data_IF_543333176067
#
_entry.id   IF_543333176067
#
_cell.length_a   1.000
_cell.length_b   1.000
_cell.length_c   1.000
_cell.angle_alpha   90.00
_cell.angle_beta   90.00
_cell.angle_gamma   90.00
#
_symmetry.space_group_name_H-M   'P 1'
#
loop_
_entity.id
_entity.type
_entity.pdbx_description
1 polymer ?
#
# COMPACT_ATOMS: atom_id res chain seq x y z
N UNK A 1 -18.59 10.31 83.33
CA UNK A 1 -17.01 11.77 82.30
C UNK A 1 -16.10 10.60 82.30
N UNK A 2 -16.34 9.91 81.11
CA UNK A 2 -14.90 9.29 80.15
C UNK A 2 -15.58 9.66 78.68
N UNK A 3 -14.69 10.23 77.65
CA UNK A 3 -15.59 10.39 76.62
C UNK A 3 -14.53 9.27 75.51
N UNK A 4 -16.11 9.09 74.64
CA UNK A 4 -15.71 8.11 73.45
C UNK A 4 -14.65 9.18 72.40
N UNK A 5 -12.98 8.70 72.49
CA UNK A 5 -13.08 9.35 70.81
C UNK A 5 -12.95 8.15 70.07
N UNK A 6 -13.83 9.40 68.74
CA UNK A 6 -14.18 8.87 67.55
C UNK A 6 -12.86 9.05 67.02
N UNK A 7 -12.12 7.83 66.52
CA UNK A 7 -10.98 7.72 65.57
C UNK A 7 -11.53 8.07 64.07
N UNK A 8 -11.10 9.08 63.90
CA UNK A 8 -11.18 9.06 61.91
C UNK A 8 -9.97 8.35 61.59
N UNK A 9 -10.02 7.36 60.75
CA UNK A 9 -9.07 6.67 59.97
C UNK A 9 -9.27 7.48 58.73
N UNK A 10 -8.38 8.38 58.72
CA UNK A 10 -8.18 9.31 57.11
C UNK A 10 -7.74 7.90 56.34
N UNK A 11 -8.77 7.86 55.34
CA UNK A 11 -8.43 6.96 54.26
C UNK A 11 -7.38 7.36 53.12
N UNK A 12 -6.32 6.99 52.79
CA UNK A 12 -5.32 6.66 52.36
C UNK A 12 -5.35 6.64 50.87
N UNK A 13 -5.65 8.05 50.85
CA UNK A 13 -6.54 8.31 49.15
C UNK A 13 -5.48 8.76 48.53
N UNK A 14 -4.31 9.13 48.83
CA UNK A 14 -2.77 9.50 47.73
C UNK A 14 -2.10 8.62 46.96
N UNK A 15 -2.45 6.88 47.23
CA UNK A 15 -1.36 6.12 46.38
C UNK A 15 -2.38 5.21 45.69
N UNK A 16 -3.56 5.78 45.50
CA UNK A 16 -4.47 4.80 44.60
C UNK A 16 -4.26 5.87 43.47
N UNK A 17 -4.28 6.97 43.01
CA UNK A 17 -4.08 7.87 41.57
C UNK A 17 -2.50 7.33 40.74
N UNK A 18 -1.69 7.33 41.50
CA UNK A 18 -0.29 6.72 40.77
C UNK A 18 -0.73 5.44 39.93
N UNK A 19 -1.29 4.54 40.76
CA UNK A 19 -1.72 3.35 40.44
C UNK A 19 -3.01 3.27 39.15
N UNK A 20 -3.62 3.88 39.44
CA UNK A 20 -4.78 4.27 38.52
C UNK A 20 -4.75 4.44 37.49
N UNK A 21 -3.33 5.54 36.88
CA UNK A 21 -2.69 6.20 36.23
C UNK A 21 -1.92 5.22 35.10
N UNK A 22 -1.65 4.18 35.83
CA UNK A 22 -0.60 3.19 35.64
C UNK A 22 -1.28 1.81 34.70
N UNK A 23 -2.26 1.43 35.53
CA UNK A 23 -3.27 0.64 35.16
C UNK A 23 -4.11 0.57 33.83
N UNK A 24 -4.31 2.34 33.84
CA UNK A 24 -4.86 3.01 32.54
C UNK A 24 -4.08 2.96 31.68
N UNK A 25 -2.43 3.33 31.57
CA UNK A 25 -1.49 3.21 30.68
C UNK A 25 -1.06 1.75 30.25
N UNK A 26 -1.41 1.31 30.88
CA UNK A 26 -1.05 -0.43 30.72
C UNK A 26 -2.56 -1.34 29.69
N UNK A 27 -3.39 -0.78 30.33
CA UNK A 27 -4.38 -1.06 29.05
C UNK A 27 -5.14 -0.23 28.08
N UNK A 28 -4.32 1.22 27.81
CA UNK A 28 -4.23 1.62 26.45
C UNK A 28 -2.95 1.03 25.81
N UNK A 29 -2.04 0.38 26.54
CA UNK A 29 -0.56 -0.24 25.71
C UNK A 29 -1.05 -1.28 24.96
N UNK A 30 -2.19 -2.41 25.85
CA UNK A 30 -1.80 -3.30 25.18
C UNK A 30 -3.52 -3.06 24.57
N UNK A 31 -4.56 -2.80 24.80
CA UNK A 31 -5.13 -2.32 23.29
C UNK A 31 -4.69 -1.93 22.02
N UNK A 32 -3.76 -0.97 22.43
CA UNK A 32 -2.67 -0.19 21.25
C UNK A 32 -2.11 -1.46 20.60
N UNK A 33 -1.77 -2.26 21.31
CA UNK A 33 -0.77 -3.54 21.02
C UNK A 33 -2.00 -4.71 19.92
N UNK A 34 -2.87 -4.50 20.37
CA UNK A 34 -4.06 -5.60 20.07
C UNK A 34 -4.25 -4.84 18.32
N UNK A 35 -4.72 -3.77 18.44
CA UNK A 35 -5.16 -2.87 17.37
C UNK A 35 -3.81 -3.33 16.11
N UNK A 36 -2.07 -2.87 16.49
CA UNK A 36 -1.14 -3.17 15.99
C UNK A 36 -1.05 -4.40 15.36
N UNK A 37 -1.32 -5.56 15.81
CA UNK A 37 -1.33 -6.71 15.61
C UNK A 37 -2.32 -6.73 14.49
N UNK A 38 -3.32 -6.52 14.70
CA UNK A 38 -4.76 -6.84 13.62
C UNK A 38 -3.93 -6.06 12.42
N UNK A 39 -3.83 -4.61 12.40
CA UNK A 39 -3.43 -3.81 11.21
C UNK A 39 -2.35 -4.69 10.62
N UNK A 40 -1.33 -5.20 10.92
CA UNK A 40 -0.43 -5.95 10.73
C UNK A 40 -0.59 -7.47 10.14
N UNK A 41 -1.76 -7.63 10.09
CA UNK A 41 -1.98 -8.69 8.89
C UNK A 41 -1.94 -8.60 7.58
N UNK A 42 -1.14 -9.36 6.87
CA UNK A 42 -1.10 -8.93 5.30
C UNK A 42 -2.31 -9.52 4.72
N UNK A 43 -2.74 -8.63 3.60
CA UNK A 43 -4.43 -8.85 2.94
C UNK A 43 -3.62 -10.31 1.97
N UNK A 44 -4.60 -10.93 1.63
CA UNK A 44 -4.61 -12.05 1.04
C UNK A 44 -3.49 -11.96 -0.39
N UNK A 45 -3.40 -12.98 -0.83
CA UNK A 45 -3.38 -12.38 -2.36
C UNK A 45 -4.45 -12.25 -3.30
N UNK A 46 -4.21 -11.14 -4.07
CA UNK A 46 -4.96 -10.32 -5.05
C UNK A 46 -5.49 -11.94 -5.77
N UNK A 47 -7.06 -12.45 -6.39
CA UNK A 47 -6.67 -13.28 -7.38
C UNK A 47 -6.77 -12.73 -8.50
N UNK A 48 -6.13 -12.99 -9.62
CA UNK A 48 -6.62 -12.92 -10.75
C UNK A 48 -8.38 -13.19 -11.23
N UNK A 49 -8.52 -12.18 -11.81
CA UNK A 49 -10.17 -11.77 -11.73
C UNK A 49 -11.40 -11.84 -10.78
N UNK A 50 -10.75 -11.79 -9.95
CA UNK A 50 -11.98 -11.30 -8.93
C UNK A 50 -12.54 -9.93 -8.99
N UNK A 51 -13.11 -9.84 -9.16
CA UNK A 51 -13.84 -8.44 -9.34
C UNK A 51 -15.18 -8.67 -8.22
N UNK A 52 -15.04 -7.66 -7.45
CA UNK A 52 -16.25 -7.74 -6.62
C UNK A 52 -17.70 -7.46 -6.80
N UNK A 53 -17.82 -7.32 -8.20
CA UNK A 53 -19.33 -6.96 -8.79
C UNK A 53 -19.30 -7.70 -10.00
N UNK A 54 -19.35 -9.10 -10.55
CA UNK A 54 -20.04 -9.03 -11.53
C UNK A 54 -20.31 -10.39 -12.16
N UNK A 55 -21.70 -10.12 -11.64
CA UNK A 55 -22.77 -11.06 -12.04
C UNK A 55 -22.80 -11.30 -13.82
N UNK A 56 -22.82 -12.03 -14.43
CA UNK A 56 -22.78 -12.31 -15.59
C UNK A 56 -21.86 -11.94 -16.95
N UNK A 57 -21.45 -10.80 -16.60
CA UNK A 57 -20.34 -10.15 -18.00
C UNK A 57 -18.56 -10.82 -17.83
N UNK A 58 -18.37 -11.20 -16.81
CA UNK A 58 -17.41 -11.49 -16.11
C UNK A 58 -16.73 -13.04 -17.20
N UNK A 59 -17.30 -13.66 -18.29
CA UNK A 59 -16.92 -14.65 -18.90
C UNK A 59 -16.18 -13.76 -20.07
N UNK A 60 -17.00 -12.62 -20.96
CA UNK A 60 -16.56 -11.92 -21.63
C UNK A 60 -15.38 -11.16 -21.54
N UNK A 61 -15.21 -10.43 -20.37
CA UNK A 61 -14.15 -9.56 -19.88
C UNK A 61 -12.90 -10.20 -20.05
N UNK A 62 -12.94 -11.73 -19.30
CA UNK A 62 -11.71 -12.19 -18.98
C UNK A 62 -11.11 -12.69 -20.20
N UNK A 63 -11.71 -12.86 -21.60
CA UNK A 63 -11.05 -12.66 -23.00
C UNK A 63 -10.54 -11.55 -23.65
N UNK A 64 -10.44 -10.25 -22.66
CA UNK A 64 -9.89 -9.10 -23.10
C UNK A 64 -8.79 -9.01 -23.17
N UNK A 65 -7.66 -8.69 -23.65
CA UNK A 65 -5.88 -8.19 -23.74
C UNK A 65 -5.87 -6.94 -22.56
N UNK A 66 -5.07 -7.72 -21.97
CA UNK A 66 -4.73 -6.32 -20.67
C UNK A 66 -5.88 -6.44 -19.97
N UNK A 67 -6.87 -6.65 -19.58
CA UNK A 67 -7.60 -6.92 -18.71
C UNK A 67 -7.42 -7.28 -17.31
N UNK A 68 -6.83 -8.34 -17.34
CA UNK A 68 -6.30 -9.34 -15.96
C UNK A 68 -4.96 -8.40 -15.86
N UNK A 69 -4.52 -7.48 -16.39
CA UNK A 69 -3.21 -6.96 -15.54
C UNK A 69 -3.31 -5.53 -15.10
N UNK A 70 -4.56 -4.59 -15.80
CA UNK A 70 -4.95 -3.44 -15.41
C UNK A 70 -5.91 -3.80 -14.27
N UNK A 71 -6.91 -4.68 -14.43
CA UNK A 71 -7.51 -5.45 -13.30
C UNK A 71 -7.20 -5.46 -12.05
N UNK A 72 -6.41 -6.66 -11.83
CA UNK A 72 -5.32 -6.43 -10.99
C UNK A 72 -4.57 -5.45 -10.25
N UNK A 73 -4.00 -4.91 -11.28
CA UNK A 73 -3.23 -3.34 -10.76
C UNK A 73 -4.23 -2.40 -10.08
N UNK A 74 -5.42 -2.42 -10.21
CA UNK A 74 -6.21 -1.69 -9.50
C UNK A 74 -6.81 -2.07 -8.13
N UNK A 75 -6.94 -3.67 -8.52
CA UNK A 75 -7.21 -4.51 -7.34
C UNK A 75 -6.06 -4.37 -5.77
N UNK A 76 -4.92 -4.41 -6.97
CA UNK A 76 -3.71 -4.82 -5.55
C UNK A 76 -3.70 -3.15 -4.84
N UNK A 77 -4.24 -1.90 -5.91
CA UNK A 77 -4.10 -0.46 -5.08
C UNK A 77 -5.11 -0.22 -3.89
N UNK A 78 -6.40 -0.97 -4.26
CA UNK A 78 -7.14 -1.45 -3.77
C UNK A 78 -7.16 -1.64 -2.15
N UNK A 79 -6.51 -2.77 -2.23
CA UNK A 79 -6.34 -3.84 -1.37
C UNK A 79 -5.46 -3.13 -0.19
N UNK A 80 -4.76 -2.25 -0.94
CA UNK A 80 -3.81 -1.83 0.07
C UNK A 80 -4.23 -0.47 0.66
N UNK A 81 -5.40 -0.16 0.01
CA UNK A 81 -6.09 0.82 0.81
C UNK A 81 -7.07 0.71 1.95
N UNK A 82 -7.59 -0.68 1.42
CA UNK A 82 -8.90 -0.93 2.14
C UNK A 82 -8.57 -1.99 3.30
N UNK A 83 -6.92 -2.33 3.56
CA UNK A 83 -7.07 -3.93 4.30
C UNK A 83 -7.31 -3.09 5.64
N UNK A 84 -6.94 -3.87 6.87
CA UNK A 84 -7.59 -3.65 7.68
C UNK A 84 -6.23 -2.56 8.87
N UNK A 85 -7.30 -1.29 8.89
CA UNK A 85 -6.15 -0.08 9.51
C UNK A 85 -5.92 1.02 8.23
N UNK A 86 -6.60 0.88 7.24
CA UNK A 86 -6.38 1.69 5.97
C UNK A 86 -4.82 1.63 5.16
N UNK A 87 -4.58 2.77 4.44
CA UNK A 87 -3.10 2.86 4.32
C UNK A 87 -2.33 3.48 5.34
N UNK A 88 -1.51 2.86 6.30
CA UNK A 88 -0.55 3.45 6.90
C UNK A 88 0.49 3.98 7.16
N UNK A 89 1.00 4.15 5.35
CA UNK A 89 2.26 4.73 5.33
C UNK A 89 2.28 6.25 5.45
N UNK A 90 1.06 7.04 5.37
CA UNK A 90 1.21 8.26 5.79
C UNK A 90 0.24 8.32 7.26
N UNK A 91 0.24 7.07 7.75
CA UNK A 91 -0.91 7.51 9.30
C UNK A 91 0.45 8.28 10.33
N UNK A 92 -0.06 9.04 11.39
CA UNK A 92 0.60 9.67 12.30
C UNK A 92 0.01 9.56 13.70
N UNK A 93 -0.56 8.71 13.99
CA UNK A 93 -0.97 8.16 15.22
C UNK A 93 -0.70 6.93 15.74
N UNK A 94 -0.75 7.17 17.26
CA UNK A 94 -0.64 5.16 17.14
C UNK A 94 -1.58 4.12 17.55
N UNK A 95 -1.46 3.03 16.97
CA UNK A 95 -0.28 2.57 17.29
C UNK A 95 0.68 2.60 15.88
N UNK A 96 0.08 3.22 14.43
CA UNK A 96 0.78 2.88 14.02
C UNK A 96 1.84 3.15 13.23
N UNK A 97 2.20 4.47 14.18
CA UNK A 97 4.02 4.58 14.82
C UNK A 97 5.00 3.80 14.98
N UNK A 98 4.27 2.75 15.13
CA UNK A 98 5.32 1.92 15.90
C UNK A 98 5.05 0.76 15.05
N UNK A 99 4.96 0.25 14.11
CA UNK A 99 4.65 -0.24 12.73
C UNK A 99 5.54 -0.21 12.02
N UNK A 100 6.37 -1.11 11.70
CA UNK A 100 7.34 -1.01 10.51
C UNK A 100 7.33 -1.75 9.35
N UNK A 101 7.00 -3.12 9.54
CA UNK A 101 6.58 -4.35 8.25
C UNK A 101 5.61 -3.66 7.71
N UNK A 102 4.11 -3.40 8.54
CA UNK A 102 3.18 -3.05 7.17
C UNK A 102 3.14 -1.80 6.27
N UNK A 103 3.67 -0.68 7.05
CA UNK A 103 4.06 0.52 6.28
C UNK A 103 5.25 0.14 5.10
N UNK A 104 6.09 -0.72 5.46
CA UNK A 104 7.11 -1.38 4.26
C UNK A 104 6.29 -2.19 2.89
N UNK A 105 5.73 -2.97 3.46
CA UNK A 105 4.97 -3.77 2.72
C UNK A 105 4.45 -2.84 2.19
N UNK A 106 3.43 -2.24 2.34
CA UNK A 106 2.44 -1.04 1.42
C UNK A 106 3.48 -0.01 0.66
N UNK A 107 4.75 -0.21 0.76
CA UNK A 107 5.65 0.92 0.15
C UNK A 107 6.20 0.49 -1.23
N UNK A 108 6.56 -1.31 -0.55
CA UNK A 108 6.92 -1.92 -1.70
C UNK A 108 5.92 -2.26 -2.90
N UNK A 109 4.70 -2.20 -2.89
CA UNK A 109 3.51 -2.60 -3.26
C UNK A 109 2.61 -1.82 -4.50
N UNK A 110 3.28 -0.56 -3.27
CA UNK A 110 2.83 0.80 -3.95
C UNK A 110 3.61 1.34 -5.29
N UNK A 111 6.03 0.67 -4.83
CA UNK A 111 6.38 1.40 -6.00
C UNK A 111 5.97 0.00 -6.84
N UNK A 112 5.99 -0.92 -7.03
CA UNK A 112 5.72 -1.76 -8.02
C UNK A 112 4.42 -1.15 -9.13
N UNK A 113 3.10 -1.08 -8.16
CA UNK A 113 2.26 -0.04 -8.93
C UNK A 113 2.65 0.71 -9.52
N UNK A 114 3.16 1.94 -8.86
CA UNK A 114 3.86 3.11 -9.63
C UNK A 114 4.14 2.23 -11.22
N UNK A 115 5.53 1.98 -11.26
CA UNK A 115 6.19 1.48 -12.18
C UNK A 115 5.13 1.00 -13.29
N UNK A 116 4.22 -0.05 -12.77
CA UNK A 116 3.31 -0.98 -13.66
C UNK A 116 2.47 0.13 -14.54
N UNK A 117 1.70 1.32 -13.74
CA UNK A 117 1.15 2.20 -14.23
C UNK A 117 1.65 3.38 -15.00
N UNK A 118 3.09 3.63 -14.92
CA UNK A 118 3.89 4.55 -15.75
C UNK A 118 4.34 3.40 -17.16
N UNK A 119 4.34 2.38 -17.09
CA UNK A 119 4.72 1.68 -18.21
C UNK A 119 3.36 1.20 -19.01
N UNK A 120 2.11 1.27 -18.50
CA UNK A 120 0.75 0.73 -18.91
C UNK A 120 0.71 2.37 -19.91
N UNK A 121 0.71 3.52 -18.75
CA UNK A 121 0.73 4.93 -20.04
C UNK A 121 1.64 5.07 -21.30
N UNK A 122 3.17 4.85 -20.66
CA UNK A 122 4.22 4.77 -22.12
C UNK A 122 3.96 3.76 -22.78
N UNK A 123 4.08 2.34 -22.33
CA UNK A 123 3.88 1.77 -23.57
C UNK A 123 2.85 0.60 -23.96
N UNK A 124 2.13 0.30 -23.06
CA UNK A 124 0.93 -0.45 -23.62
C UNK A 124 -0.42 0.36 -23.63
N UNK A 125 -0.86 1.61 -24.14
CA UNK A 125 -1.42 2.16 -24.02
C UNK A 125 -1.96 3.34 -25.27
N UNK A 126 -0.25 2.97 -25.87
CA UNK A 126 -0.09 3.76 -27.32
C UNK A 126 0.66 2.76 -28.29
N UNK A 127 -0.16 3.36 -29.54
CA UNK A 127 0.31 2.54 -30.59
C UNK A 127 1.73 3.44 -30.84
N UNK A 128 2.75 2.60 -31.87
CA UNK A 128 3.98 3.23 -32.13
C UNK A 128 3.94 4.20 -33.16
N UNK A 129 3.16 4.65 -33.76
CA UNK A 129 2.48 5.37 -34.45
C UNK A 129 1.51 6.77 -34.08
N UNK A 130 1.39 6.22 -32.93
CA UNK A 130 0.56 7.39 -32.11
C UNK A 130 1.05 7.97 -30.67
N UNK A 131 0.95 9.46 -30.84
CA UNK A 131 1.89 10.12 -29.52
C UNK A 131 0.70 10.41 -28.55
N UNK A 132 -0.72 9.58 -28.85
CA UNK A 132 -1.51 10.16 -28.45
C UNK A 132 -1.66 9.26 -27.27
N UNK A 133 -1.53 9.90 -25.79
CA UNK A 133 -1.75 9.16 -24.05
C UNK A 133 -2.59 9.06 -23.65
N UNK A 134 -3.39 8.36 -23.25
CA UNK A 134 -4.51 7.95 -22.54
C UNK A 134 -4.89 8.66 -21.10
N UNK A 135 -5.81 9.68 -21.56
CA UNK A 135 -6.35 10.91 -20.66
C UNK A 135 -6.41 10.10 -19.01
N UNK A 136 -6.90 9.33 -18.90
CA UNK A 136 -7.42 8.29 -17.54
C UNK A 136 -5.70 7.72 -17.32
N UNK A 137 -4.89 7.11 -17.44
CA UNK A 137 -3.62 6.74 -17.34
C UNK A 137 -2.62 8.58 -17.12
N UNK A 138 -3.07 8.89 -17.58
CA UNK A 138 -2.35 10.96 -17.79
C UNK A 138 -2.78 11.30 -16.50
N UNK A 139 -3.98 10.77 -15.61
CA UNK A 139 -4.34 11.17 -14.65
C UNK A 139 -3.85 10.23 -12.98
N UNK A 140 -4.36 9.13 -13.66
CA UNK A 140 -3.27 8.00 -12.58
C UNK A 140 -2.05 7.80 -12.31
N UNK A 141 -1.26 8.27 -12.93
CA UNK A 141 0.06 8.39 -12.80
C UNK A 141 0.75 9.20 -11.15
N UNK A 142 0.41 10.41 -11.92
CA UNK A 142 0.56 11.48 -10.94
C UNK A 142 0.38 11.08 -9.98
N UNK A 143 -1.08 10.57 -9.44
CA UNK A 143 -1.86 10.62 -8.72
C UNK A 143 -1.16 9.23 -7.58
N UNK A 144 -0.15 8.59 -8.29
CA UNK A 144 -0.10 7.47 -7.14
C UNK A 144 1.44 7.95 -7.06
N UNK A 145 1.93 8.86 -8.14
CA UNK A 145 3.28 9.19 -7.23
C UNK A 145 3.59 10.57 -6.17
N UNK A 146 2.15 10.76 -5.60
CA UNK A 146 2.28 11.71 -4.46
C UNK A 146 2.86 11.18 -3.61
N UNK A 147 3.59 11.31 -2.42
CA UNK A 147 4.46 11.15 -1.53
C UNK A 147 3.82 10.10 -0.35
N UNK A 148 4.13 8.83 -0.19
CA UNK A 148 3.59 7.94 0.60
C UNK A 148 3.52 8.33 1.90
N UNK A 149 3.93 9.46 2.50
CA UNK A 149 4.05 10.35 4.02
C UNK A 149 3.36 11.12 4.06
N UNK A 150 2.43 11.57 2.55
CA UNK A 150 1.49 12.64 2.62
C UNK A 150 0.47 12.63 3.61
N UNK A 151 -0.44 13.61 4.77
CA UNK A 151 -0.52 12.81 5.56
C UNK A 151 -1.91 14.51 5.79
N UNK A 152 -1.17 15.53 4.88
CA UNK A 152 -1.60 16.81 5.05
C UNK A 152 -2.19 16.44 3.23
N UNK A 153 -3.06 17.50 2.93
CA UNK A 153 -3.72 17.96 1.42
C UNK A 153 -2.71 18.30 0.75
N UNK A 154 -2.06 17.37 -0.33
CA UNK A 154 -2.91 16.25 -0.95
C UNK A 154 -2.47 15.17 -0.16
N UNK A 155 -3.73 14.19 0.57
CA UNK A 155 -3.60 13.35 1.66
C UNK A 155 -3.39 12.23 0.72
N UNK A 156 -1.98 11.12 0.84
CA UNK A 156 -1.68 9.99 0.09
C UNK A 156 -2.37 8.89 -0.32
N UNK A 157 -3.80 8.82 0.90
CA UNK A 157 -5.07 7.58 0.57
C UNK A 157 -5.55 8.13 -0.45
N UNK A 158 -5.75 9.75 -0.14
CA UNK A 158 -7.10 9.97 -1.17
C UNK A 158 -6.93 10.33 -2.54
N UNK A 159 -5.49 11.10 -3.05
CA UNK A 159 -4.67 10.66 -4.19
C UNK A 159 -4.71 9.35 -4.93
N UNK A 160 -4.37 8.31 -4.26
CA UNK A 160 -4.10 7.16 -4.47
C UNK A 160 -5.50 6.69 -4.79
N UNK A 161 -6.65 6.72 -4.27
CA UNK A 161 -8.17 6.28 -4.44
C UNK A 161 -8.55 7.24 -5.62
N UNK A 162 -8.35 8.44 -5.96
CA UNK A 162 -8.03 8.94 -7.55
C UNK A 162 -7.80 8.25 -8.61
N UNK A 163 -5.99 8.10 -8.41
CA UNK A 163 -5.28 6.99 -8.75
C UNK A 163 -6.18 5.73 -9.54
N UNK A 164 -6.48 5.07 -8.65
CA UNK A 164 -7.64 4.13 -8.89
C UNK A 164 -8.77 4.32 -9.68
N UNK A 165 -9.25 4.75 -9.36
CA UNK A 165 -10.28 5.59 -9.81
C UNK A 165 -10.14 6.10 -11.69
N UNK A 166 -9.20 6.73 -11.60
CA UNK A 166 -9.20 7.11 -13.47
C UNK A 166 -8.15 5.51 -13.66
N UNK A 167 -7.75 4.32 -13.19
CA UNK A 167 -7.47 3.18 -13.40
C UNK A 167 -8.39 2.33 -13.90
N UNK A 168 -9.63 2.33 -13.18
CA UNK A 168 -10.39 1.76 -13.43
C UNK A 168 -11.69 2.58 -14.34
N UNK A 169 -11.38 3.60 -14.82
CA UNK A 169 -12.25 4.17 -15.99
C UNK A 169 -11.40 3.88 -16.73
N UNK A 170 -10.35 3.81 -17.37
CA UNK A 170 -9.19 3.40 -18.46
C UNK A 170 -9.96 2.22 -18.55
N UNK A 171 -9.77 0.88 -17.44
CA UNK A 171 -10.71 -0.75 -17.94
C UNK A 171 -11.45 -0.49 -18.73
N UNK A 172 -12.58 0.37 -17.62
CA UNK A 172 -13.89 0.09 -18.50
C UNK A 172 -13.70 0.52 -19.84
N UNK A 173 -13.27 1.86 -20.64
CA UNK A 173 -12.99 2.51 -21.31
C UNK A 173 -12.10 1.11 -22.47
N UNK A 174 -11.51 0.30 -22.18
CA UNK A 174 -10.27 -0.31 -23.67
C UNK A 174 -11.28 -1.78 -23.62
N UNK A 175 -12.68 -1.68 -21.85
CA UNK A 175 -12.93 -2.98 -22.37
C UNK A 175 -14.10 -3.22 -23.19
N UNK A 176 -14.71 -1.72 -23.53
CA UNK A 176 -15.84 -1.43 -24.45
C UNK A 176 -15.38 -1.49 -25.76
N UNK A 177 -16.05 -2.31 -26.73
CA UNK A 177 -16.00 -2.79 -27.95
C UNK A 177 -16.25 -1.78 -28.65
N UNK A 178 -17.31 -0.51 -28.04
CA UNK A 178 -17.63 0.37 -29.04
C UNK A 178 -17.06 1.68 -28.66
N UNK A 179 -15.86 1.48 -27.72
CA UNK A 179 -14.79 2.95 -27.53
C UNK A 179 -13.63 2.89 -28.30
N UNK A 180 -13.42 3.18 -29.63
CA UNK A 180 -12.14 3.16 -30.10
C UNK A 180 -10.89 4.14 -29.61
N UNK A 181 -11.33 4.85 -28.58
CA UNK A 181 -10.69 5.99 -27.98
C UNK A 181 -9.42 5.30 -26.70
N UNK A 182 -9.89 4.18 -26.44
CA UNK A 182 -9.32 3.68 -25.16
C UNK A 182 -8.48 2.19 -25.61
N UNK A 183 -7.05 1.96 -25.76
CA UNK A 183 -6.48 0.81 -26.28
C UNK A 183 -5.58 0.12 -24.87
N UNK A 184 -5.30 -1.12 -25.82
CA UNK A 184 -4.37 -2.31 -24.62
C UNK A 184 -3.64 -2.59 -25.97
N UNK A 185 -1.91 -2.34 -26.15
CA UNK A 185 -1.14 -2.94 -27.22
C UNK A 185 -0.48 -4.03 -25.93
N UNK A 186 -0.91 -5.17 -26.29
CA UNK A 186 0.06 -6.26 -25.89
C UNK A 186 1.16 -6.65 -26.95
N UNK A 187 2.20 -5.75 -27.29
CA UNK A 187 3.07 -5.60 -27.82
C UNK A 187 4.22 -6.43 -27.52
N UNK A 188 5.13 -7.60 -27.62
CA UNK A 188 6.55 -8.27 -27.29
C UNK A 188 7.50 -6.85 -26.72
N UNK A 189 7.61 -6.08 -27.92
CA UNK A 189 8.55 -4.92 -27.05
C UNK A 189 8.13 -4.29 -26.05
N UNK A 190 7.15 -3.84 -26.08
CA UNK A 190 6.16 -3.38 -24.74
C UNK A 190 5.99 -4.25 -23.64
N UNK A 191 6.15 -5.58 -23.66
CA UNK A 191 6.38 -6.44 -22.31
C UNK A 191 8.08 -6.48 -22.05
N UNK A 192 8.23 -6.33 -22.91
CA UNK A 192 9.92 -6.65 -22.97
C UNK A 192 10.55 -5.37 -22.07
N UNK A 193 9.96 -3.92 -22.75
CA UNK A 193 10.36 -2.55 -21.88
C UNK A 193 10.02 -2.83 -20.29
N UNK A 194 8.49 -3.25 -20.18
CA UNK A 194 7.60 -3.38 -18.76
C UNK A 194 9.12 -3.89 -18.17
N UNK A 195 9.15 -5.75 -18.32
CA UNK A 195 9.76 -6.73 -17.72
C UNK A 195 11.73 -6.35 -17.87
N UNK A 196 12.02 -5.27 -18.21
CA UNK A 196 13.19 -4.44 -17.68
C UNK A 196 13.26 -3.61 -16.93
N UNK A 197 12.09 -2.73 -16.81
CA UNK A 197 12.31 -1.65 -15.20
C UNK A 197 11.93 -2.78 -14.51
N UNK A 198 11.34 -4.42 -14.20
CA UNK A 198 10.96 -5.18 -13.29
C UNK A 198 12.81 -5.57 -12.69
N UNK A 199 13.05 -6.35 -13.58
CA UNK A 199 14.34 -6.37 -13.63
C UNK A 199 16.01 -5.93 -12.62
N UNK A 200 15.21 -4.44 -13.20
CA UNK A 200 16.35 -3.59 -12.56
C UNK A 200 16.15 -3.38 -11.07
N UNK A 201 14.49 -3.09 -10.94
CA UNK A 201 13.88 -3.26 -9.43
C UNK A 201 14.51 -4.08 -8.63
N UNK A 202 14.06 -5.40 -9.08
CA UNK A 202 14.94 -6.87 -8.44
C UNK A 202 15.96 -6.85 -8.40
N UNK A 203 17.14 -6.52 -9.40
CA UNK A 203 18.29 -6.23 -9.20
C UNK A 203 18.55 -5.29 -7.99
N UNK A 204 18.18 -3.98 -8.02
CA UNK A 204 18.72 -3.12 -6.50
C UNK A 204 17.99 -3.60 -5.38
N UNK A 205 17.04 -4.26 -5.54
CA UNK A 205 16.53 -4.95 -4.17
C UNK A 205 17.30 -5.98 -3.87
N UNK A 206 18.20 -6.95 -4.47
CA UNK A 206 18.50 -7.78 -4.59
C UNK A 206 20.31 -7.32 -3.74
N UNK A 207 20.98 -6.43 -4.62
CA UNK A 207 21.96 -5.64 -3.87
C UNK A 207 21.90 -4.74 -2.51
N UNK A 208 20.40 -4.44 -2.53
CA UNK A 208 20.31 -3.33 -0.94
C UNK A 208 19.79 -4.99 -0.26
N UNK A 209 19.47 -6.04 -0.26
CA UNK A 209 19.56 -6.51 1.00
C UNK A 209 20.77 -7.51 1.23
N UNK A 210 21.34 -7.72 -0.19
CA UNK A 210 22.93 -8.45 0.14
C UNK A 210 23.74 -7.42 0.94
N UNK A 211 23.70 -5.94 1.05
CA UNK A 211 24.31 -5.23 1.60
C UNK A 211 24.10 -4.99 3.14
N UNK A 212 22.80 -4.94 3.48
CA UNK A 212 22.53 -4.89 4.50
C UNK A 212 22.41 -6.44 5.77
N UNK A 213 22.70 -7.15 5.29
CA UNK A 213 23.24 -8.84 5.94
C UNK A 213 24.78 -8.59 6.30
N UNK A 214 25.75 -7.63 5.49
CA UNK A 214 27.30 -7.31 6.14
C UNK A 214 27.86 -8.62 5.10
N UNK A 215 28.70 -8.60 3.94
CA UNK A 215 29.71 -9.44 4.03
C UNK A 215 30.62 -8.67 5.25
N UNK A 216 31.29 -9.85 6.07
CA UNK A 216 32.03 -9.98 7.04
C UNK A 216 33.39 -9.88 5.72
N UNK A 217 33.57 -8.93 5.50
CA UNK A 217 34.94 -8.23 4.98
C UNK A 217 36.51 -8.88 5.60
N UNK A 218 36.69 -10.34 6.03
CA UNK A 218 37.81 -11.03 6.37
C UNK A 218 38.77 -10.10 5.84
N UNK A 219 39.41 -8.95 6.50
CA UNK A 219 40.42 -8.38 6.50
C UNK A 219 41.79 -9.06 6.03
N UNK A 220 41.90 -9.32 4.85
CA UNK A 220 42.98 -10.06 4.44
C UNK A 220 44.32 -9.22 4.51
N UNK A 221 44.20 -8.06 5.13
CA UNK A 221 45.39 -7.11 4.99
C UNK A 221 46.62 -7.71 5.51
N UNK A 222 46.50 -8.44 6.49
CA UNK A 222 47.68 -8.50 7.67
C UNK A 222 48.59 -9.90 7.39
N UNK A 223 48.31 -10.83 6.11
CA UNK A 223 49.14 -11.68 6.00
C UNK A 223 50.33 -11.28 4.81
N UNK A 224 50.43 -10.08 5.10
CA UNK A 224 52.17 -9.88 4.32
C UNK A 224 53.59 -9.65 5.50
#
# INVERSE_FOLDING_TARGET
MESESFNLQSGDTKSSLPKLIIISLLILSFAGYLIGVYWSIEPDPVEIYSAPHTSDGARSNKSITGYALVSTLANVLETLLDKPGGFLGNDVMPPSIFLDNMPAFEYGALVQSRDLVRSLRKEFSRSQSQSVEQDDLKQAEPKLYIAHGSWIFPSAEDEYRDGVEALRSYLDKFSDPQNPNAQFYARADNLREWLGEVSNRLGSYSQGLSASVGQERTNTDLAG
#
